data_IF_643843865487
#
_entry.id   IF_643843865487
#
_cell.length_a   1.000
_cell.length_b   1.000
_cell.length_c   1.000
_cell.angle_alpha   90.00
_cell.angle_beta   90.00
_cell.angle_gamma   90.00
#
_symmetry.space_group_name_H-M   'P 1'
#
loop_
_entity.id
_entity.type
_entity.pdbx_description
1 polymer ?
#
# COMPACT_ATOMS: atom_id res chain seq x y z
N UNK A 1 -69.76 32.65 48.73
CA UNK A 1 -69.54 33.18 50.50
C UNK A 1 -68.20 33.02 50.53
N UNK A 2 -67.01 34.31 50.48
CA UNK A 2 -65.91 34.19 51.24
C UNK A 2 -66.03 34.95 52.87
N UNK A 3 -65.42 34.31 53.82
CA UNK A 3 -64.05 34.71 54.30
C UNK A 3 -63.08 33.69 54.44
N UNK A 4 -61.66 34.48 54.45
CA UNK A 4 -61.13 35.05 55.08
C UNK A 4 -60.49 34.02 56.66
N UNK A 5 -59.13 34.17 56.66
CA UNK A 5 -58.10 35.27 56.45
C UNK A 5 -56.74 34.35 57.60
N UNK A 6 -55.38 35.05 57.49
CA UNK A 6 -54.72 35.07 58.55
C UNK A 6 -54.06 33.89 59.19
N UNK A 7 -52.94 33.72 59.00
CA UNK A 7 -51.68 34.22 59.38
C UNK A 7 -50.72 33.60 60.49
N UNK A 8 -50.15 32.59 60.95
CA UNK A 8 -48.86 32.64 61.58
C UNK A 8 -47.67 32.59 60.42
N UNK A 9 -46.65 33.36 60.86
CA UNK A 9 -45.47 33.97 60.25
C UNK A 9 -44.67 33.75 60.67
N UNK A 10 -43.40 33.56 60.83
CA UNK A 10 -42.27 33.31 60.70
C UNK A 10 -41.34 32.21 60.67
N UNK A 11 -39.98 31.88 60.01
CA UNK A 11 -38.49 31.71 60.34
C UNK A 11 -38.72 30.45 59.80
N UNK A 12 -37.94 30.12 58.55
CA UNK A 12 -37.11 29.40 58.03
C UNK A 12 -36.80 29.84 56.48
N UNK A 13 -36.39 31.36 56.20
CA UNK A 13 -35.14 31.69 56.15
C UNK A 13 -33.92 30.43 55.38
N UNK A 14 -34.49 29.93 54.60
CA UNK A 14 -33.75 29.03 53.70
C UNK A 14 -33.55 29.56 52.40
N UNK A 15 -33.26 30.84 52.13
CA UNK A 15 -33.23 31.68 50.72
C UNK A 15 -31.55 31.00 50.14
N UNK A 16 -31.80 30.38 49.56
CA UNK A 16 -29.77 29.78 48.37
C UNK A 16 -31.06 29.02 47.17
N UNK A 17 -31.14 29.69 46.58
CA UNK A 17 -31.35 29.42 45.17
C UNK A 17 -29.58 29.88 44.84
N UNK A 18 -28.95 28.80 43.90
CA UNK A 18 -27.57 29.13 43.44
C UNK A 18 -27.40 30.47 42.70
N UNK A 19 -26.54 31.17 43.24
CA UNK A 19 -25.61 32.03 42.06
C UNK A 19 -25.61 31.73 40.69
N UNK A 20 -26.46 32.28 40.00
CA UNK A 20 -26.10 31.99 38.56
C UNK A 20 -24.92 33.76 38.23
N UNK A 21 -23.55 32.63 38.31
CA UNK A 21 -22.79 33.62 37.98
C UNK A 21 -23.43 34.17 36.27
N UNK A 22 -23.67 35.31 36.18
CA UNK A 22 -23.80 35.90 34.85
C UNK A 22 -22.11 36.11 34.08
N UNK A 23 -22.04 35.43 33.55
CA UNK A 23 -20.35 35.42 33.14
C UNK A 23 -20.67 36.41 31.72
N UNK A 24 -20.22 37.46 31.87
CA UNK A 24 -20.31 38.54 30.78
C UNK A 24 -19.47 38.10 29.74
N UNK A 25 -20.23 37.87 28.25
CA UNK A 25 -20.23 37.29 26.61
C UNK A 25 -18.93 38.29 26.58
N UNK A 26 -17.31 37.27 26.57
CA UNK A 26 -16.44 37.89 26.25
C UNK A 26 -16.45 38.49 24.89
N UNK A 27 -16.50 39.63 24.69
CA UNK A 27 -16.30 40.03 23.58
C UNK A 27 -15.12 39.83 22.80
N UNK A 28 -15.80 39.42 21.26
CA UNK A 28 -13.96 39.48 19.93
C UNK A 28 -13.04 40.52 21.29
N UNK A 29 -12.00 39.50 21.36
CA UNK A 29 -10.73 40.48 21.46
C UNK A 29 -10.49 40.03 19.69
N UNK A 30 -10.41 41.60 19.28
CA UNK A 30 -9.61 41.35 17.85
C UNK A 30 -8.14 40.82 18.71
N UNK A 31 -7.55 40.06 18.15
CA UNK A 31 -5.77 39.55 17.80
C UNK A 31 -5.48 41.11 17.47
N UNK A 32 -4.64 41.66 18.55
CA UNK A 32 -4.23 42.58 17.64
C UNK A 32 -3.47 42.92 16.94
N UNK A 33 -3.33 44.31 16.00
CA UNK A 33 -2.50 44.39 14.87
C UNK A 33 -1.86 43.09 14.58
N UNK A 34 -1.32 42.45 13.62
CA UNK A 34 -0.30 41.71 13.63
C UNK A 34 1.03 42.73 13.89
N UNK A 35 2.49 42.26 13.96
CA UNK A 35 4.02 42.38 14.41
C UNK A 35 3.98 42.84 12.75
N UNK A 36 3.61 43.97 12.17
CA UNK A 36 4.11 44.69 11.05
C UNK A 36 5.64 44.58 11.16
N UNK A 37 6.33 44.14 10.92
CA UNK A 37 7.73 43.72 9.91
C UNK A 37 7.64 44.72 9.03
N UNK A 38 8.22 45.69 8.92
CA UNK A 38 8.77 46.82 7.99
C UNK A 38 8.79 45.83 6.40
N UNK A 39 7.93 45.66 5.85
CA UNK A 39 7.57 45.49 4.71
C UNK A 39 8.14 46.16 3.72
N UNK A 40 9.25 46.29 2.78
CA UNK A 40 9.86 46.47 2.08
C UNK A 40 8.32 47.01 0.78
N UNK A 41 8.45 48.12 0.28
CA UNK A 41 7.13 48.87 -0.22
C UNK A 41 7.03 47.69 -1.50
N UNK A 42 6.34 46.91 -1.70
CA UNK A 42 6.35 45.94 -3.46
C UNK A 42 5.79 44.87 -3.35
N UNK A 43 5.23 44.17 -2.95
CA UNK A 43 4.84 42.79 -3.05
C UNK A 43 3.15 43.23 -2.58
N UNK A 44 2.21 42.96 -3.39
CA UNK A 44 0.67 42.61 -3.30
C UNK A 44 0.79 41.29 -3.14
N UNK A 45 0.54 40.98 -1.53
CA UNK A 45 0.22 39.77 -0.63
C UNK A 45 -1.24 39.44 -0.93
N UNK A 46 -1.58 38.92 -2.40
CA UNK A 46 -3.09 37.76 -2.35
C UNK A 46 -2.84 36.86 -1.06
N UNK A 47 -3.84 36.79 -0.55
CA UNK A 47 -3.72 35.42 0.35
C UNK A 47 -3.17 34.19 0.25
N UNK A 48 -2.09 33.55 0.68
CA UNK A 48 -1.46 32.83 -0.02
C UNK A 48 -2.64 31.45 0.21
N UNK A 49 -3.10 31.07 -0.62
CA UNK A 49 -3.71 30.03 -0.75
C UNK A 49 -2.88 29.04 -0.33
N UNK A 50 -2.91 28.26 1.19
CA UNK A 50 -2.39 26.89 1.62
C UNK A 50 -2.38 25.48 0.38
N UNK A 51 -1.32 25.97 -0.27
CA UNK A 51 -0.39 25.21 -1.21
C UNK A 51 -0.99 23.81 -0.23
N UNK A 52 -2.15 23.18 -0.84
CA UNK A 52 -2.51 21.51 -0.10
C UNK A 52 -0.83 20.30 -0.26
N UNK A 53 -0.13 20.17 0.98
CA UNK A 53 1.04 19.55 0.59
C UNK A 53 0.81 18.31 0.01
N UNK A 54 1.09 18.14 -1.38
CA UNK A 54 1.26 17.02 -2.03
C UNK A 54 1.37 16.26 -1.39
N UNK A 55 0.32 14.85 -1.11
CA UNK A 55 0.49 13.30 -0.72
C UNK A 55 1.49 12.74 -1.67
N UNK A 56 2.60 12.28 -0.77
CA UNK A 56 3.48 11.43 -2.19
C UNK A 56 2.48 10.18 -2.41
N UNK A 57 2.89 10.04 -3.76
CA UNK A 57 1.90 8.18 -4.05
C UNK A 57 3.53 7.11 -4.20
N UNK A 58 2.71 5.94 -4.15
CA UNK A 58 3.46 4.89 -3.70
C UNK A 58 2.85 3.56 -4.65
N UNK A 59 3.78 2.81 -4.94
CA UNK A 59 3.62 2.02 -5.71
C UNK A 59 3.55 0.63 -4.89
N UNK A 60 2.49 -0.26 -5.00
CA UNK A 60 2.28 -1.39 -4.19
C UNK A 60 1.92 -2.66 -5.25
N UNK A 61 2.19 -3.54 -5.45
CA UNK A 61 2.81 -4.50 -5.63
C UNK A 61 1.71 -5.60 -5.40
N UNK A 62 1.26 -6.02 -6.47
CA UNK A 62 -0.17 -7.01 -6.01
C UNK A 62 0.18 -8.01 -7.32
N UNK A 63 -0.34 -9.09 -6.96
CA UNK A 63 0.09 -10.49 -8.04
C UNK A 63 -1.84 -10.39 -8.36
N UNK A 64 -2.02 -10.84 -9.47
CA UNK A 64 -3.58 -10.96 -10.06
C UNK A 64 -3.17 -12.34 -11.04
N UNK A 65 -4.24 -12.87 -11.24
CA UNK A 65 -4.34 -13.95 -12.23
C UNK A 65 -4.79 -13.98 -13.47
N UNK A 66 -4.18 -13.71 -14.44
CA UNK A 66 -4.66 -13.83 -16.14
C UNK A 66 -3.76 -15.46 -16.96
N UNK A 67 -5.34 -16.18 -17.44
CA UNK A 67 -5.13 -17.69 -17.89
C UNK A 67 -4.45 -18.65 -17.05
N UNK A 68 -4.61 -18.36 -15.67
CA UNK A 68 -4.09 -19.35 -14.73
C UNK A 68 -2.74 -19.00 -14.35
N UNK A 69 -1.96 -17.81 -15.04
CA UNK A 69 -0.39 -17.66 -14.10
C UNK A 69 -0.84 -16.25 -13.93
N UNK A 70 0.53 -16.40 -12.46
CA UNK A 70 0.74 -15.01 -11.72
C UNK A 70 1.01 -14.02 -12.67
N UNK A 71 1.16 -12.86 -12.71
CA UNK A 71 0.99 -10.98 -13.25
C UNK A 71 1.42 -10.41 -11.98
N UNK A 72 2.05 -9.94 -11.96
CA UNK A 72 2.28 -8.59 -11.20
C UNK A 72 2.04 -7.37 -11.41
N UNK A 73 1.59 -6.50 -10.70
CA UNK A 73 0.90 -5.43 -11.04
C UNK A 73 1.23 -4.11 -10.08
N UNK A 74 1.61 -2.99 -10.22
CA UNK A 74 2.14 -2.00 -9.55
C UNK A 74 0.53 -0.97 -9.44
N UNK A 75 0.11 -1.07 -8.31
CA UNK A 75 -0.92 0.16 -8.07
C UNK A 75 -0.43 1.69 -7.49
N UNK A 76 -0.98 2.27 -7.75
CA UNK A 76 -0.02 3.64 -7.23
C UNK A 76 -1.71 4.35 -6.26
N UNK A 77 -0.97 4.65 -5.43
CA UNK A 77 -1.85 4.76 -4.08
C UNK A 77 -1.76 6.15 -3.67
N UNK A 78 -2.02 7.09 -2.33
CA UNK A 78 -1.36 7.96 -1.72
C UNK A 78 -0.99 7.63 -0.81
N UNK A 79 -0.52 8.20 0.13
CA UNK A 79 0.26 7.95 1.36
C UNK A 79 1.59 6.60 1.19
N UNK A 80 1.36 6.34 2.28
CA UNK A 80 2.40 5.13 2.58
C UNK A 80 1.10 3.54 2.68
N UNK A 81 2.22 2.61 2.57
CA UNK A 81 1.11 1.06 2.57
C UNK A 81 1.61 0.16 3.92
N UNK A 82 1.18 -0.28 4.27
CA UNK A 82 1.80 -1.26 5.47
C UNK A 82 1.58 -2.87 4.82
N UNK A 83 1.86 -4.09 5.48
CA UNK A 83 1.70 -5.11 4.26
C UNK A 83 -0.30 -5.95 4.60
N UNK A 84 -0.56 -5.15 5.32
CA UNK A 84 -2.03 -5.56 6.03
C UNK A 84 -2.91 -5.31 4.81
N UNK A 85 -2.53 -3.36 4.77
CA UNK A 85 -3.30 -2.41 3.60
C UNK A 85 -2.91 -3.43 2.31
N UNK A 86 -1.43 -3.74 2.26
CA UNK A 86 -1.46 -4.32 0.71
C UNK A 86 -2.24 -5.81 0.82
N UNK A 87 -2.24 -6.13 1.73
CA UNK A 87 -3.02 -7.99 1.63
C UNK A 87 -4.80 -7.33 1.31
N UNK A 88 -5.53 -6.72 2.27
CA UNK A 88 -6.59 -6.42 1.99
C UNK A 88 -6.89 -5.79 0.62
N UNK A 89 -6.22 -4.99 -0.17
CA UNK A 89 -6.04 -4.83 -1.08
C UNK A 89 -6.18 -5.54 -2.37
N UNK A 90 -5.59 -6.67 -2.09
CA UNK A 90 -5.30 -7.73 -2.77
C UNK A 90 -6.84 -8.46 -2.52
N UNK A 91 -7.29 -8.95 -1.65
CA UNK A 91 -8.55 -9.89 -1.31
C UNK A 91 -9.98 -9.13 -1.75
N UNK A 92 -9.62 -7.61 -1.64
CA UNK A 92 -10.62 -6.93 -2.73
C UNK A 92 -10.51 -7.26 -4.23
N UNK A 93 -9.56 -7.85 -4.61
CA UNK A 93 -9.40 -8.13 -6.12
C UNK A 93 -9.18 -7.03 -7.08
N UNK A 94 -8.91 -7.70 -8.35
CA UNK A 94 -8.63 -6.74 -9.37
C UNK A 94 -9.56 -5.73 -9.79
N UNK A 95 -9.56 -4.34 -10.16
CA UNK A 95 -10.40 -3.14 -10.40
C UNK A 95 -11.19 -2.98 -11.65
N UNK A 96 -11.64 -2.21 -12.08
CA UNK A 96 -12.64 -2.57 -13.15
C UNK A 96 -11.65 -2.41 -14.58
N UNK A 97 -10.27 -1.98 -14.36
CA UNK A 97 -9.22 -1.74 -15.77
C UNK A 97 -8.71 -2.77 -15.61
N UNK A 98 -7.92 -3.24 -14.85
CA UNK A 98 -7.67 -4.49 -14.46
C UNK A 98 -8.51 -5.86 -14.46
N UNK A 99 -9.64 -5.72 -14.43
CA UNK A 99 -10.53 -6.64 -15.19
C UNK A 99 -10.89 -6.87 -16.17
N UNK A 100 -11.08 -5.18 -16.75
CA UNK A 100 -10.75 -5.15 -18.47
C UNK A 100 -9.90 -5.56 -19.36
N UNK A 101 -8.75 -5.92 -18.74
CA UNK A 101 -7.58 -6.56 -18.99
C UNK A 101 -7.31 -8.05 -18.99
N UNK A 102 -8.16 -8.20 -18.30
CA UNK A 102 -8.46 -9.91 -17.97
C UNK A 102 -8.23 -10.41 -16.62
N UNK A 103 -7.52 -9.41 -15.72
CA UNK A 103 -7.09 -10.27 -14.91
C UNK A 103 -8.15 -10.46 -13.86
N UNK A 104 -7.63 -11.32 -13.27
CA UNK A 104 -8.44 -12.17 -11.91
C UNK A 104 -8.01 -12.22 -10.62
N UNK A 105 -8.64 -13.05 -9.29
CA UNK A 105 -8.52 -13.38 -8.13
C UNK A 105 -8.91 -14.66 -8.17
N UNK A 106 -8.13 -15.20 -7.71
CA UNK A 106 -8.34 -16.98 -6.85
C UNK A 106 -8.31 -16.71 -5.41
N UNK A 107 -8.11 -15.59 -4.53
CA UNK A 107 -8.18 -15.30 -3.66
C UNK A 107 -10.16 -14.93 -3.03
N UNK A 108 -10.76 -15.81 -2.43
CA UNK A 108 -12.14 -15.59 -1.76
C UNK A 108 -12.36 -13.97 -1.28
N UNK A 109 -13.67 -13.68 -1.79
CA UNK A 109 -13.39 -12.36 -0.97
C UNK A 109 -13.73 -12.53 0.78
N UNK A 110 -12.80 -11.57 1.22
CA UNK A 110 -12.40 -11.54 2.82
C UNK A 110 -13.46 -10.65 3.49
N UNK A 111 -14.04 -11.24 4.42
CA UNK A 111 -15.23 -10.44 5.24
C UNK A 111 -13.92 -9.52 6.37
N UNK A 112 -12.86 -10.50 6.50
CA UNK A 112 -12.10 -10.14 7.81
C UNK A 112 -10.44 -10.19 7.34
N UNK A 113 -9.92 -9.30 7.65
CA UNK A 113 -8.11 -9.17 7.45
C UNK A 113 -7.54 -10.40 8.28
N UNK A 114 -6.98 -10.95 7.11
CA UNK A 114 -5.81 -11.87 7.71
C UNK A 114 -4.76 -11.02 8.88
N UNK A 115 -4.55 -11.69 10.09
CA UNK A 115 -3.09 -11.85 11.31
C UNK A 115 -1.69 -11.73 10.06
N UNK A 116 -0.94 -11.03 10.06
CA UNK A 116 0.04 -10.78 9.56
C UNK A 116 1.34 -10.61 10.50
N UNK A 117 2.28 -11.36 10.75
CA UNK A 117 3.72 -11.16 11.44
C UNK A 117 4.95 -11.30 10.66
N UNK A 118 5.41 -10.61 11.26
CA UNK A 118 7.18 -10.63 10.45
C UNK A 118 8.23 -11.15 11.36
N UNK A 119 9.06 -11.42 10.89
CA UNK A 119 10.36 -11.98 11.53
C UNK A 119 11.45 -12.28 10.55
N UNK A 120 12.65 -11.00 10.90
CA UNK A 120 13.23 -10.62 9.75
C UNK A 120 12.84 -10.64 8.10
N UNK A 121 13.23 -12.10 7.66
CA UNK A 121 12.83 -12.27 6.33
C UNK A 121 11.46 -13.28 5.82
N UNK A 122 11.31 -13.81 7.81
CA UNK A 122 9.70 -15.03 7.18
C UNK A 122 8.77 -13.67 7.45
N UNK A 123 7.69 -13.93 7.08
CA UNK A 123 6.31 -14.20 6.84
C UNK A 123 5.59 -14.48 7.24
N UNK A 124 4.65 -14.70 8.57
CA UNK A 124 3.23 -15.54 8.72
C UNK A 124 2.02 -14.52 8.09
N UNK A 125 1.41 -15.20 7.41
CA UNK A 125 0.19 -15.20 7.17
C UNK A 125 -0.86 -15.83 7.72
N UNK A 126 -1.29 -15.10 9.03
CA UNK A 126 -2.58 -16.20 9.27
C UNK A 126 -4.27 -15.86 8.65
N UNK A 127 -4.94 -16.39 7.89
CA UNK A 127 -5.86 -16.51 7.67
C UNK A 127 -7.22 -16.42 8.92
N UNK A 128 -7.99 -15.43 8.54
CA UNK A 128 -9.45 -15.77 9.79
C UNK A 128 -9.68 -17.23 9.22
N UNK A 129 -10.63 -17.96 10.60
CA UNK A 129 -11.10 -19.33 10.29
C UNK A 129 -12.75 -19.19 9.80
N UNK A 130 -13.28 -17.94 9.48
CA UNK A 130 -14.15 -18.08 8.41
C UNK A 130 -14.20 -17.84 6.96
N UNK A 131 -12.25 -18.13 6.19
CA UNK A 131 -11.63 -18.05 5.31
C UNK A 131 -11.86 -19.64 5.01
N UNK A 132 -12.30 -20.06 3.63
CA UNK A 132 -12.59 -21.27 3.30
C UNK A 132 -10.64 -21.87 2.92
N UNK A 133 -10.70 -23.67 2.84
CA UNK A 133 -9.02 -23.83 2.49
C UNK A 133 -8.83 -22.72 0.57
N UNK A 134 -7.90 -22.57 0.62
CA UNK A 134 -7.06 -22.07 -0.66
C UNK A 134 -6.87 -22.56 -1.39
N UNK A 135 -6.66 -22.88 -2.83
CA UNK A 135 -5.95 -23.52 -4.07
C UNK A 135 -4.81 -22.87 -3.85
N UNK A 136 -4.01 -23.79 -4.68
CA UNK A 136 -2.42 -23.41 -5.04
C UNK A 136 -2.00 -22.35 -5.29
N UNK A 137 -2.69 -21.87 -6.58
CA UNK A 137 -2.59 -20.62 -7.10
C UNK A 137 -3.28 -19.31 -6.10
N UNK A 138 -3.93 -19.65 -5.41
CA UNK A 138 -4.41 -18.53 -4.29
C UNK A 138 -3.46 -18.14 -3.11
N UNK A 139 -2.31 -19.16 -3.31
CA UNK A 139 -1.65 -19.13 -2.03
C UNK A 139 -0.82 -18.47 -2.44
N UNK A 140 0.29 -19.17 -3.55
CA UNK A 140 0.80 -18.17 -4.08
C UNK A 140 0.76 -17.25 -4.80
N UNK A 141 -0.65 -16.52 -5.23
CA UNK A 141 -0.67 -15.11 -5.32
C UNK A 141 -0.75 -13.97 -3.77
N UNK A 142 -1.39 -14.66 -3.05
CA UNK A 142 -1.11 -14.35 -1.83
C UNK A 142 0.74 -13.88 -1.28
N UNK A 143 1.46 -15.50 -1.06
CA UNK A 143 2.47 -15.23 -0.86
C UNK A 143 3.72 -14.23 -1.73
N UNK A 144 3.35 -14.40 -2.85
CA UNK A 144 4.30 -13.75 -3.76
C UNK A 144 3.77 -12.06 -3.78
N UNK A 145 2.02 -11.62 -3.28
CA UNK A 145 2.19 -10.33 -3.16
C UNK A 145 2.88 -9.86 -1.61
N UNK A 146 2.66 -10.28 -0.82
CA UNK A 146 3.10 -10.33 0.74
C UNK A 146 4.68 -10.37 0.33
N UNK A 147 5.76 -11.15 -0.08
CA UNK A 147 6.86 -11.37 -0.24
C UNK A 147 7.45 -10.24 -0.90
N UNK A 148 7.07 -10.00 -2.30
CA UNK A 148 7.87 -8.44 -2.77
C UNK A 148 6.83 -7.65 -2.09
N UNK A 149 5.92 -7.01 -1.61
CA UNK A 149 5.63 -6.03 -1.19
C UNK A 149 7.05 -6.05 0.56
N UNK A 150 7.22 -7.02 1.44
CA UNK A 150 8.22 -6.94 2.51
C UNK A 150 9.52 -6.74 2.04
N UNK A 151 9.97 -6.95 0.63
CA UNK A 151 11.31 -6.94 -0.03
C UNK A 151 11.26 -5.18 -0.42
N UNK A 152 10.37 -4.61 -0.37
CA UNK A 152 10.21 -3.07 -1.15
C UNK A 152 10.24 -2.21 0.62
N UNK A 153 9.49 -2.41 1.30
CA UNK A 153 9.61 -2.11 2.53
C UNK A 153 10.57 -2.52 3.66
N UNK A 154 11.76 -3.43 2.80
CA UNK A 154 12.85 -3.44 3.62
C UNK A 154 13.93 -4.58 2.50
N UNK A 155 14.56 -3.45 1.74
CA UNK A 155 15.28 -3.74 0.89
C UNK A 155 16.40 -4.54 1.44
N UNK A 156 17.03 -4.58 2.39
CA UNK A 156 18.02 -4.76 3.16
C UNK A 156 17.96 -6.61 3.44
N UNK A 157 16.90 -7.31 3.13
CA UNK A 157 16.67 -8.17 3.39
C UNK A 157 16.43 -9.84 2.64
N UNK A 158 17.07 -9.02 0.88
CA UNK A 158 17.64 -9.89 0.20
C UNK A 158 16.85 -11.01 -0.15
N UNK A 159 15.91 -11.51 0.45
CA UNK A 159 14.52 -12.43 0.32
C UNK A 159 13.69 -12.32 1.27
N UNK A 160 12.47 -12.92 1.19
CA UNK A 160 11.41 -12.90 2.24
C UNK A 160 10.79 -14.80 1.88
N UNK A 161 10.19 -15.23 2.93
CA UNK A 161 9.58 -16.47 2.98
C UNK A 161 8.30 -16.19 3.51
N UNK A 162 7.63 -16.61 2.81
CA UNK A 162 6.27 -16.24 3.31
C UNK A 162 5.35 -17.79 3.62
N UNK A 163 4.75 -17.90 5.04
CA UNK A 163 4.00 -19.00 5.46
C UNK A 163 2.82 -18.20 5.41
N UNK A 164 1.12 -19.43 5.29
CA UNK A 164 0.05 -18.67 4.94
C UNK A 164 -0.32 -20.26 6.15
N UNK A 165 -0.79 -19.61 7.18
CA UNK A 165 -1.56 -20.53 7.92
C UNK A 165 -3.12 -20.41 7.58
N UNK A 166 -3.67 -21.17 7.30
CA UNK A 166 -4.92 -21.60 6.90
C UNK A 166 -5.43 -22.27 7.64
N UNK A 167 -7.19 -22.54 7.85
CA UNK A 167 -8.16 -23.10 8.43
C UNK A 167 -7.90 -24.31 8.92
N UNK A 168 -8.37 -25.16 9.86
CA UNK A 168 -7.88 -26.20 10.06
C UNK A 168 -5.81 -26.78 10.45
N UNK A 169 -5.47 -25.08 10.69
CA UNK A 169 -3.66 -25.60 10.61
C UNK A 169 -2.77 -26.49 9.78
N UNK A 170 -3.60 -25.96 8.46
CA UNK A 170 -2.51 -26.61 6.98
C UNK A 170 -2.05 -25.18 6.95
N UNK A 171 0.12 -25.65 6.41
CA UNK A 171 0.46 -24.46 6.11
C UNK A 171 0.98 -24.56 4.76
N UNK A 172 1.04 -23.38 3.83
CA UNK A 172 1.42 -23.61 2.60
C UNK A 172 1.86 -22.14 2.50
N UNK A 173 2.83 -21.99 1.40
CA UNK A 173 3.70 -21.02 1.51
C UNK A 173 5.05 -21.02 0.05
N UNK A 174 5.67 -19.70 -0.14
CA UNK A 174 6.12 -19.46 -1.13
C UNK A 174 7.40 -18.42 -0.55
N UNK A 175 8.72 -18.66 -1.40
CA UNK A 175 9.47 -17.76 -1.05
C UNK A 175 9.61 -16.39 -2.43
N UNK A 176 10.16 -15.50 -1.72
CA UNK A 176 10.07 -14.26 -2.90
C UNK A 176 10.74 -14.70 -5.22
N UNK A 177 11.76 -15.64 -4.28
CA UNK A 177 12.59 -15.86 -5.25
C UNK A 177 11.71 -16.71 -5.97
N UNK A 178 10.96 -17.32 -5.75
CA UNK A 178 10.35 -18.40 -6.84
C UNK A 178 9.03 -17.52 -7.28
N UNK A 179 9.02 -16.02 -6.84
CA UNK A 179 7.71 -15.13 -7.72
C UNK A 179 8.09 -14.88 -9.00
N UNK A 180 7.05 -14.89 -9.79
CA UNK A 180 7.17 -14.54 -11.26
C UNK A 180 7.77 -12.93 -11.28
N UNK A 181 9.24 -12.62 -11.45
CA UNK A 181 8.85 -11.14 -11.97
C UNK A 181 8.51 -10.53 -13.10
N UNK A 182 7.72 -9.66 -12.79
CA UNK A 182 7.22 -8.75 -14.41
C UNK A 182 8.60 -8.33 -15.05
N UNK A 183 8.60 -9.48 -16.51
CA UNK A 183 9.77 -9.50 -17.26
C UNK A 183 9.90 -8.16 -17.87
N UNK A 184 8.67 -7.01 -17.66
CA UNK A 184 8.82 -5.65 -18.54
C UNK A 184 9.83 -5.03 -18.17
N UNK A 185 10.56 -5.12 -16.77
CA UNK A 185 11.51 -4.41 -15.52
C UNK A 185 13.16 -5.47 -16.21
N UNK A 186 13.39 -6.46 -17.10
CA UNK A 186 14.22 -6.99 -17.06
C UNK A 186 14.86 -7.43 -18.63
N UNK A 187 14.23 -6.03 -19.18
CA UNK A 187 15.00 -5.46 -20.59
C UNK A 187 15.72 -5.12 -20.37
N UNK A 188 16.64 -5.18 -19.63
CA UNK A 188 18.55 -4.67 -19.62
C UNK A 188 18.88 -5.15 -21.14
N UNK A 189 19.77 -3.84 -21.51
CA UNK A 189 19.61 -3.82 -23.24
C UNK A 189 20.98 -4.94 -22.99
N UNK A 190 20.12 -5.79 -23.79
CA UNK A 190 21.63 -6.53 -24.17
C UNK A 190 22.38 -5.95 -25.26
N UNK A 191 23.18 -5.85 -24.28
CA UNK A 191 25.00 -4.94 -25.98
C UNK A 191 25.02 -6.40 -26.38
N UNK A 192 24.82 -6.34 -27.63
CA UNK A 192 25.06 -7.20 -28.91
C UNK A 192 26.51 -7.18 -28.77
N UNK A 193 27.27 -8.03 -27.85
CA UNK A 193 28.53 -8.91 -27.70
C UNK A 193 28.67 -9.08 -29.72
N UNK A 194 29.16 -8.19 -30.10
CA UNK A 194 30.22 -8.33 -31.58
C UNK A 194 31.05 -9.53 -31.39
N UNK A 195 30.50 -10.75 -31.39
CA UNK A 195 30.82 -12.18 -31.68
C UNK A 195 32.33 -11.92 -32.71
N UNK A 196 33.40 -11.84 -32.50
CA UNK A 196 34.68 -11.69 -33.57
C UNK A 196 34.51 -13.34 -33.47
N UNK A 197 34.53 -13.50 -35.38
CA UNK A 197 35.10 -14.85 -35.86
C UNK A 197 35.71 -14.70 -37.06
N UNK A 198 36.15 -15.65 -37.51
CA UNK A 198 37.51 -15.83 -38.40
C UNK A 198 37.90 -15.93 -39.14
N UNK A 199 39.27 -15.43 -39.61
CA UNK A 199 40.08 -15.51 -40.93
C UNK A 199 39.29 -16.27 -42.02
N UNK A 200 38.62 -15.99 -43.29
CA UNK A 200 38.26 -16.23 -44.23
C UNK A 200 40.31 -16.98 -44.95
N UNK A 201 39.98 -17.94 -45.17
CA UNK A 201 40.81 -18.83 -46.36
C UNK A 201 40.90 -19.16 -47.10
N UNK A 202 41.55 -18.63 -47.88
CA UNK A 202 41.42 -18.40 -49.71
C UNK A 202 41.32 -19.65 -50.38
N UNK A 203 40.57 -20.08 -50.83
CA UNK A 203 40.47 -21.38 -52.21
C UNK A 203 40.76 -20.64 -53.60
N UNK A 204 41.68 -21.05 -54.10
CA UNK A 204 41.61 -21.07 -55.36
C UNK A 204 42.43 -22.03 -55.84
N UNK A 205 41.92 -22.84 -56.86
CA UNK A 205 42.43 -23.70 -58.28
C UNK A 205 43.04 -24.59 -57.80
N UNK A 206 43.06 -25.55 -58.69
CA UNK A 206 44.04 -27.24 -58.87
C UNK A 206 44.88 -26.68 -59.79
N UNK A 207 45.17 -28.31 -59.97
CA UNK A 207 46.14 -28.35 -61.22
C UNK A 207 47.02 -29.54 -60.95
N UNK A 208 46.57 -31.09 -62.17
CA UNK A 208 47.24 -31.79 -61.98
C UNK A 208 48.56 -32.55 -61.35
N UNK A 209 48.27 -34.06 -61.26
CA UNK A 209 49.27 -34.78 -60.74
C UNK A 209 50.08 -35.65 -62.48
N UNK A 210 51.37 -35.91 -61.82
CA UNK A 210 52.18 -36.54 -62.82
C UNK A 210 53.30 -36.84 -62.40
N UNK A 211 53.50 -38.71 -61.82
CA UNK A 211 53.85 -39.86 -61.82
C UNK A 211 55.65 -39.66 -61.85
N UNK A 212 56.08 -40.47 -60.69
CA UNK A 212 57.26 -41.44 -61.25
C UNK A 212 58.47 -41.39 -60.79
N UNK A 213 58.88 -42.50 -60.18
CA UNK A 213 60.22 -43.28 -59.83
C UNK A 213 60.26 -43.81 -58.28
#
# INVERSE_FOLDING_TARGET
MNPSARAFPLLLAALLPLSACGIPGTGVVEAGEPATGVLDPGVTSAPSESVPEAVPLVKVPLYFVEDGSLVAVDRTVPGSTDLGSTVLMLFKGPDDQERGNGLTTELPPAAEAPTIRTDGTGVSVRLPRSAGSLSDTAVDQLACTVAVARLRQDPALGSAQVTVEQPGGRLAGRSSEDCPLDTVTRRTPSVPGTAANPRTGTSTGGTVGRTGG
#
